data_IF_948079753845
#
_entry.id   IF_948079753845
#
_cell.length_a   1.000
_cell.length_b   1.000
_cell.length_c   1.000
_cell.angle_alpha   90.00
_cell.angle_beta   90.00
_cell.angle_gamma   90.00
#
_symmetry.space_group_name_H-M   'P 1'
#
loop_
_entity.id
_entity.type
_entity.pdbx_description
1 polymer ?
#
# COMPACT_ATOMS: atom_id res chain seq x y z
N UNK A 1 -3.98 12.31 1.71
CA UNK A 1 -4.09 11.13 1.93
C UNK A 1 -3.13 10.47 2.91
N UNK A 2 -3.67 9.82 4.03
CA UNK A 2 -3.15 9.60 4.94
C UNK A 2 -1.54 8.74 5.19
N UNK A 3 -0.87 8.47 4.01
CA UNK A 3 0.19 8.26 3.51
C UNK A 3 0.93 8.73 3.41
N UNK A 4 0.41 10.21 2.51
CA UNK A 4 1.69 10.84 2.33
C UNK A 4 1.78 11.73 3.76
N UNK A 5 0.98 11.96 4.50
CA UNK A 5 1.26 12.44 5.81
C UNK A 5 2.24 12.16 6.84
N UNK A 6 2.33 10.84 6.75
CA UNK A 6 2.74 9.97 7.41
C UNK A 6 4.36 8.90 6.32
N UNK A 7 4.50 9.31 5.32
CA UNK A 7 5.82 9.03 4.42
C UNK A 7 7.07 8.57 5.12
N UNK A 8 7.43 9.97 5.78
CA UNK A 8 8.51 9.97 6.42
C UNK A 8 8.89 9.02 7.60
N UNK A 9 7.61 8.27 8.36
CA UNK A 9 8.27 7.57 9.08
C UNK A 9 8.02 5.91 8.84
N UNK A 10 8.62 5.72 7.43
CA UNK A 10 9.08 4.35 6.92
C UNK A 10 10.47 4.80 6.30
N UNK A 11 10.74 5.95 6.18
CA UNK A 11 12.05 5.93 5.74
C UNK A 11 13.25 5.14 5.92
N UNK A 12 13.25 5.06 7.45
CA UNK A 12 13.89 4.06 7.87
C UNK A 12 13.73 2.79 7.64
N UNK A 13 12.57 2.09 6.83
CA UNK A 13 12.04 0.63 6.76
C UNK A 13 13.01 0.16 5.18
N UNK A 14 13.54 -0.80 5.05
CA UNK A 14 14.56 -1.25 3.90
C UNK A 14 13.79 -2.06 3.11
N UNK A 15 12.55 -1.08 2.22
CA UNK A 15 11.16 -1.82 1.34
C UNK A 15 11.03 -0.43 0.96
N UNK A 16 10.77 -1.08 -0.99
CA UNK A 16 10.30 0.17 -1.21
C UNK A 16 8.41 0.32 -0.74
N UNK A 17 8.12 1.45 -0.92
CA UNK A 17 6.21 1.92 -0.70
C UNK A 17 5.96 2.40 -1.68
N UNK A 18 4.74 1.61 -1.77
CA UNK A 18 3.86 1.52 -3.18
C UNK A 18 2.50 1.39 -2.30
N UNK A 19 1.13 2.26 -3.09
CA UNK A 19 0.22 2.40 -3.30
C UNK A 19 -0.37 1.22 -4.39
N UNK A 20 -1.86 0.56 -4.22
CA UNK A 20 -2.00 0.09 -5.76
C UNK A 20 -3.53 -0.15 -5.47
N UNK A 21 -4.56 -0.04 -6.65
CA UNK A 21 -5.62 -0.09 -7.00
C UNK A 21 -6.34 -0.74 -8.15
N UNK A 22 -7.17 -0.63 -8.44
CA UNK A 22 -7.85 -1.14 -9.68
C UNK A 22 -8.02 0.12 -10.97
N UNK A 23 -7.23 1.13 -10.52
CA UNK A 23 -7.35 2.25 -10.83
C UNK A 23 -6.63 2.77 -12.17
N UNK A 24 -6.98 3.42 -13.33
CA UNK A 24 -6.13 3.31 -14.64
C UNK A 24 -4.21 4.05 -14.56
N UNK A 25 -3.67 4.00 -14.83
CA UNK A 25 -2.16 4.73 -14.55
C UNK A 25 -2.53 6.13 -15.38
N UNK A 26 -3.39 6.92 -15.96
CA UNK A 26 -3.72 7.94 -16.10
C UNK A 26 -4.44 8.65 -14.84
N UNK A 27 -5.72 7.78 -14.37
CA UNK A 27 -6.36 8.34 -13.15
C UNK A 27 -5.35 8.30 -11.86
N UNK A 28 -4.54 7.78 -11.70
CA UNK A 28 -3.18 8.26 -10.63
C UNK A 28 -2.03 9.23 -11.00
N UNK A 29 -1.99 9.32 -12.08
CA UNK A 29 -1.49 10.25 -12.53
C UNK A 29 -2.12 11.68 -12.54
N UNK A 30 -3.04 11.98 -12.64
CA UNK A 30 -4.23 13.12 -12.46
C UNK A 30 -4.21 13.21 -10.93
N UNK A 31 -4.81 12.18 -10.12
CA UNK A 31 -4.67 12.61 -9.00
C UNK A 31 -3.63 12.42 -7.87
N UNK A 32 -2.19 12.30 -8.41
CA UNK A 32 -1.14 12.79 -7.88
C UNK A 32 -0.80 13.79 -8.44
N UNK A 33 -1.12 14.60 -9.51
CA UNK A 33 -0.34 16.14 -9.85
C UNK A 33 -1.92 16.77 -8.88
N UNK A 34 -3.25 16.79 -8.73
CA UNK A 34 -4.15 17.40 -8.24
C UNK A 34 -3.59 17.41 -6.75
N UNK A 35 -3.40 16.23 -5.81
CA UNK A 35 -2.93 16.32 -4.40
C UNK A 35 -1.78 16.58 -4.50
N UNK A 36 -0.31 16.60 -5.25
CA UNK A 36 0.73 16.72 -4.77
C UNK A 36 1.48 15.43 -4.48
N UNK A 37 1.02 14.37 -4.14
CA UNK A 37 1.51 13.33 -3.66
C UNK A 37 3.15 12.65 -4.16
N UNK A 38 3.70 12.33 -3.26
CA UNK A 38 5.60 12.20 -3.88
C UNK A 38 5.30 10.35 -3.91
N UNK A 39 4.83 9.82 -3.30
CA UNK A 39 4.72 7.89 -3.57
C UNK A 39 4.42 7.50 -4.90
N UNK A 40 4.34 6.49 -5.35
CA UNK A 40 4.48 5.41 -6.62
C UNK A 40 2.79 5.21 -6.35
N UNK A 41 1.78 5.05 -7.14
CA UNK A 41 0.69 5.15 -7.57
C UNK A 41 0.85 3.31 -8.57
N UNK A 42 0.57 2.37 -7.85
CA UNK A 42 0.30 1.44 -9.25
C UNK A 42 -0.78 0.80 -9.54
N UNK A 43 -0.87 0.46 -11.16
CA UNK A 43 -2.73 -0.05 -11.40
C UNK A 43 -2.76 -1.12 -11.45
N UNK A 44 -3.69 -2.06 -10.95
CA UNK A 44 -3.70 -3.82 -11.16
C UNK A 44 -5.32 -3.86 -11.71
N UNK A 45 -5.37 -3.60 -12.63
CA UNK A 45 -6.87 -3.24 -13.45
C UNK A 45 -7.68 -5.29 -13.15
N UNK A 46 -6.69 -5.54 -13.11
CA UNK A 46 -6.80 -7.25 -13.04
C UNK A 46 -6.89 -7.77 -11.81
N UNK A 47 -6.84 -6.81 -10.95
CA UNK A 47 -6.39 -7.85 -9.57
C UNK A 47 -5.85 -8.71 -9.31
N UNK A 48 -4.93 -9.00 -9.88
CA UNK A 48 -3.62 -9.85 -10.02
C UNK A 48 -2.83 -10.09 -9.10
N UNK A 49 -2.67 -8.41 -8.84
CA UNK A 49 -1.50 -8.52 -7.16
C UNK A 49 -2.06 -8.28 -5.62
N UNK A 50 -3.14 -7.38 -6.58
CA UNK A 50 -4.14 -7.59 -5.04
C UNK A 50 -4.72 -8.68 -4.49
N UNK A 51 -4.69 -10.01 -5.04
CA UNK A 51 -5.19 -11.23 -4.58
C UNK A 51 -4.22 -11.73 -4.28
N UNK A 52 -2.73 -11.99 -4.63
CA UNK A 52 -1.50 -12.47 -4.44
C UNK A 52 -1.32 -11.58 -2.76
N UNK A 53 -1.83 -10.64 -2.62
CA UNK A 53 -1.67 -9.77 -1.50
C UNK A 53 -3.00 -9.52 -0.47
N UNK A 54 -3.89 -11.00 -0.58
CA UNK A 54 -5.03 -11.20 0.72
C UNK A 54 -5.65 -10.18 0.43
N UNK A 55 -5.79 -9.03 -0.70
CA UNK A 55 -6.59 -7.43 -0.36
C UNK A 55 -7.03 -7.77 -1.46
N UNK A 56 -7.92 -9.03 -2.24
CA UNK A 56 -9.24 -8.81 -3.06
C UNK A 56 -10.19 -8.68 -2.64
N UNK A 57 -11.30 -7.37 -2.56
CA UNK A 57 -12.25 -7.22 -2.24
C UNK A 57 -13.67 -8.40 -3.42
N UNK A 58 -15.19 -7.75 -3.69
CA UNK A 58 -15.88 -8.14 -4.68
C UNK A 58 -15.31 -7.49 -5.69
N UNK A 59 -14.99 -6.37 -6.17
CA UNK A 59 -14.46 -5.79 -7.28
C UNK A 59 -13.50 -4.81 -7.35
N UNK A 60 -12.59 -4.58 -6.15
CA UNK A 60 -11.86 -3.66 -5.63
C UNK A 60 -10.94 -4.14 -4.46
N UNK A 61 -9.74 -3.70 -4.69
CA UNK A 61 -9.29 -3.96 -2.89
C UNK A 61 -9.98 -3.63 -2.16
N UNK A 62 -9.73 -4.29 -0.80
CA UNK A 62 -10.19 -3.83 0.39
C UNK A 62 -8.97 -2.92 1.14
N UNK A 63 -9.62 -1.99 1.98
CA UNK A 63 -8.45 -0.86 2.19
C UNK A 63 -7.56 -1.77 3.25
N UNK A 64 -6.25 -1.06 3.42
CA UNK A 64 -5.35 -2.35 4.65
C UNK A 64 -3.57 -1.86 3.91
N UNK A 65 -3.17 -2.82 4.40
CA UNK A 65 -1.62 -2.87 3.74
C UNK A 65 -1.38 -4.32 3.55
N UNK A 66 -0.05 -4.85 2.68
CA UNK A 66 0.60 -5.61 2.81
C UNK A 66 1.86 -5.81 2.34
N UNK A 67 2.94 -6.45 3.10
CA UNK A 67 4.46 -6.79 2.68
C UNK A 67 4.44 -8.13 2.28
N UNK A 68 5.42 -7.79 0.92
CA UNK A 68 6.45 -8.98 -0.03
C UNK A 68 7.78 -8.98 0.41
N UNK A 69 8.36 -9.93 0.43
CA UNK A 69 9.69 -10.70 0.00
C UNK A 69 10.15 -9.60 -0.88
N UNK A 70 11.86 -9.64 -1.30
CA UNK A 70 12.44 -9.74 -2.51
C UNK A 70 11.95 -10.61 -3.49
N UNK A 71 11.45 -12.03 -3.34
CA UNK A 71 11.19 -12.66 -4.54
C UNK A 71 9.61 -12.46 -4.78
N UNK A 72 9.24 -11.87 -4.23
CA UNK A 72 7.68 -11.54 -4.34
C UNK A 72 6.44 -12.54 -3.85
N UNK A 73 6.99 -12.82 -2.24
CA UNK A 73 6.01 -13.94 -1.90
C UNK A 73 5.10 -13.11 -0.56
N UNK A 74 4.25 -12.90 -0.28
CA UNK A 74 3.43 -12.50 0.81
C UNK A 74 3.96 -13.09 1.95
N UNK A 75 4.39 -11.75 2.91
CA UNK A 75 4.87 -11.73 3.98
C UNK A 75 3.28 -11.65 4.76
N UNK A 76 2.66 -10.44 5.61
CA UNK A 76 1.66 -10.40 6.05
C UNK A 76 0.80 -9.36 5.31
N UNK A 77 -0.02 -9.69 5.44
CA UNK A 77 -1.43 -8.69 4.94
C UNK A 77 -2.15 -8.50 5.97
N UNK A 78 -2.84 -7.13 6.13
CA UNK A 78 -4.32 -7.00 7.20
C UNK A 78 -4.94 -5.83 6.50
N UNK A 79 -6.58 -6.43 6.52
CA UNK A 79 -7.61 -5.03 6.12
C UNK A 79 -7.54 -4.22 7.52
N UNK A 80 -7.33 -2.89 7.00
CA UNK A 80 -7.82 -1.86 7.84
C UNK A 80 -8.23 -0.82 7.52
N UNK A 81 -9.38 -0.56 7.61
CA UNK A 81 -9.95 1.03 7.32
C UNK A 81 -8.98 2.17 7.46
N UNK A 82 -8.37 1.62 9.01
CA UNK A 82 -7.37 3.03 9.84
C UNK A 82 -6.16 2.49 10.07
N UNK A 83 -5.69 1.77 8.89
CA UNK A 83 -4.54 1.92 8.74
C UNK A 83 -3.68 3.24 8.89
N UNK A 84 -4.09 4.30 8.63
CA UNK A 84 -2.88 5.48 8.49
C UNK A 84 -3.50 6.57 9.90
N UNK A 85 -4.94 5.99 10.44
CA UNK A 85 -4.94 7.01 11.56
C UNK A 85 -4.34 5.96 13.07
N UNK A 86 -3.83 5.06 12.50
CA UNK A 86 -2.97 3.72 13.71
C UNK A 86 -1.49 3.75 13.24
N UNK A 87 -0.80 4.98 12.20
CA UNK A 87 0.19 4.40 11.83
C UNK A 87 0.84 4.00 12.36
N UNK A 88 1.60 4.38 14.29
CA UNK A 88 2.81 4.12 14.72
C UNK A 88 2.64 2.34 14.73
N UNK A 89 1.20 2.00 14.87
CA UNK A 89 0.91 0.84 15.12
C UNK A 89 1.13 -0.50 13.82
N UNK A 90 0.38 0.75 12.52
CA UNK A 90 1.07 0.07 11.16
C UNK A 90 2.68 -0.24 11.35
N UNK A 91 3.39 0.75 11.45
CA UNK A 91 4.39 0.48 11.04
C UNK A 91 5.44 -0.54 11.90
N UNK A 92 5.02 -0.61 13.24
CA UNK A 92 5.48 -1.44 14.09
C UNK A 92 5.33 -3.10 13.65
N UNK A 93 4.15 -3.29 13.35
CA UNK A 93 3.77 -4.85 12.68
C UNK A 93 4.55 -4.61 11.33
N UNK A 94 4.55 -3.72 10.19
CA UNK A 94 5.31 -4.06 8.98
C UNK A 94 6.81 -4.16 9.75
N UNK A 95 7.75 -3.94 10.68
CA UNK A 95 8.81 -3.86 11.07
C UNK A 95 8.93 -5.15 11.32
N UNK A 96 7.95 -5.77 12.24
CA UNK A 96 8.23 -6.84 12.68
C UNK A 96 8.30 -8.23 11.66
N UNK A 97 6.93 -7.49 10.87
CA UNK A 97 7.30 -8.68 9.92
C UNK A 97 8.12 -8.42 8.87
N UNK A 98 9.42 -7.62 8.60
CA UNK A 98 10.54 -7.91 7.98
C UNK A 98 11.38 -8.39 8.80
N UNK A 99 12.04 -8.29 10.17
CA UNK A 99 12.90 -8.91 11.09
C UNK A 99 13.18 -10.67 10.47
#
# INVERSE_FOLDING_TARGET
MQLQENIDQFEDVEADIYTISSDSPEAHQDLKNQEGFTFTMLSDPSLNVIEKADMAGDQMSVRGYSVFDKDGKLITSEENDFWGDNIDNTEEKIREALE
#
